data_IF_592254678532
#
_entry.id   IF_592254678532
#
_cell.length_a   1.000
_cell.length_b   1.000
_cell.length_c   1.000
_cell.angle_alpha   90.00
_cell.angle_beta   90.00
_cell.angle_gamma   90.00
#
_symmetry.space_group_name_H-M   'P 1'
#
loop_
_entity.id
_entity.type
_entity.pdbx_description
1 polymer ?
#
# COMPACT_ATOMS: atom_id res chain seq x y z
N UNK A 1 6.05 1.71 0.04
CA UNK A 1 5.53 0.44 1.42
C UNK A 1 6.37 -0.65 1.30
N UNK A 2 7.93 -0.60 0.69
CA UNK A 2 8.47 -1.68 0.62
C UNK A 2 9.11 -1.89 1.83
N UNK A 3 9.41 -1.20 3.20
CA UNK A 3 9.38 -0.96 4.31
C UNK A 3 8.50 -2.15 5.13
N UNK A 4 7.27 -2.50 5.10
CA UNK A 4 6.45 -3.31 5.27
C UNK A 4 6.70 -4.67 4.87
N UNK A 5 7.95 -5.08 3.81
CA UNK A 5 8.51 -6.34 3.50
C UNK A 5 8.71 -6.76 4.85
N UNK A 6 9.65 -6.40 5.40
CA UNK A 6 10.86 -6.22 6.42
C UNK A 6 9.71 -7.07 7.11
N UNK A 7 8.61 -7.43 7.76
CA UNK A 7 7.58 -7.91 8.58
C UNK A 7 7.64 -9.56 8.34
N UNK A 8 8.24 -10.52 9.33
CA UNK A 8 8.32 -11.48 8.91
C UNK A 8 7.10 -12.36 8.57
N UNK A 9 7.03 -13.32 7.84
CA UNK A 9 5.76 -14.63 7.01
C UNK A 9 4.21 -13.83 6.51
N UNK A 10 4.34 -12.17 7.34
CA UNK A 10 3.30 -11.49 6.03
C UNK A 10 3.42 -10.48 5.22
N UNK A 11 5.04 -9.79 5.59
CA UNK A 11 5.56 -8.45 4.93
C UNK A 11 4.82 -8.30 3.10
N UNK A 12 5.11 -9.30 2.40
CA UNK A 12 5.20 -9.48 1.07
C UNK A 12 3.26 -9.32 0.81
N UNK A 13 2.49 -10.17 1.86
CA UNK A 13 0.85 -9.80 1.40
C UNK A 13 0.69 -8.87 1.83
N UNK A 14 1.16 -8.27 3.07
CA UNK A 14 0.95 -6.66 3.39
C UNK A 14 0.78 -5.44 2.33
N UNK A 15 2.43 -5.64 1.58
CA UNK A 15 2.74 -4.84 0.67
C UNK A 15 1.82 -5.26 -0.70
N UNK A 16 1.84 -6.11 -0.95
CA UNK A 16 0.06 -6.53 -2.01
C UNK A 16 -0.94 -6.00 -1.82
N UNK A 17 -1.05 -5.83 -0.64
CA UNK A 17 -2.67 -5.81 -0.12
C UNK A 17 -2.48 -4.14 -0.20
N UNK A 18 -1.88 -3.62 0.26
CA UNK A 18 -1.56 -1.82 -0.23
C UNK A 18 -1.51 -1.62 -1.80
N UNK A 19 -0.78 -2.40 -2.64
CA UNK A 19 -0.87 -2.06 -3.39
C UNK A 19 -1.88 -2.30 -4.56
N UNK A 20 -2.67 -3.10 -3.97
CA UNK A 20 -3.54 -4.12 -5.00
C UNK A 20 -3.22 -4.39 -5.95
N UNK A 21 -1.80 -4.93 -6.30
CA UNK A 21 -1.32 -5.68 -7.09
C UNK A 21 0.07 -6.12 -6.41
N UNK A 22 1.02 -6.94 -7.96
CA UNK A 22 2.59 -7.21 -7.88
C UNK A 22 3.07 -5.85 -7.83
N UNK A 23 2.70 -4.69 -7.84
CA UNK A 23 3.77 -3.60 -7.93
C UNK A 23 2.66 -2.48 -8.14
N UNK A 24 3.72 -1.24 -8.34
CA UNK A 24 3.18 -0.11 -8.02
C UNK A 24 2.27 0.52 -9.06
N UNK A 25 0.98 0.79 -8.90
CA UNK A 25 0.25 0.83 -10.23
C UNK A 25 -0.92 2.01 -10.31
N UNK A 26 -2.03 2.23 -10.70
CA UNK A 26 -3.26 3.11 -11.06
C UNK A 26 -4.08 2.84 -9.55
N UNK A 27 -4.37 1.42 -9.44
CA UNK A 27 -4.98 0.94 -7.95
C UNK A 27 -4.40 1.74 -6.75
N UNK A 28 -2.89 1.74 -6.72
CA UNK A 28 -2.50 2.49 -5.60
C UNK A 28 -2.20 3.99 -5.69
N UNK A 29 -2.22 4.90 -6.67
CA UNK A 29 -1.84 5.66 -6.49
C UNK A 29 -3.53 6.93 -6.11
N UNK A 30 -4.60 5.87 -6.87
CA UNK A 30 -5.76 6.05 -6.36
C UNK A 30 -6.23 5.94 -5.06
N UNK A 31 -6.10 5.30 -4.08
CA UNK A 31 -6.30 4.50 -3.12
C UNK A 31 -5.40 5.89 -2.22
N UNK A 32 -3.81 6.15 -2.52
CA UNK A 32 -3.13 7.26 -1.88
C UNK A 32 -3.28 8.30 -1.84
N UNK A 33 -3.91 8.52 -2.93
CA UNK A 33 -4.76 10.24 -2.85
C UNK A 33 -6.06 9.93 -2.24
N UNK A 34 -6.87 9.03 -2.30
CA UNK A 34 -8.03 9.20 -1.42
C UNK A 34 -7.33 9.25 0.71
N UNK A 35 -6.67 8.36 0.42
CA UNK A 35 -6.14 8.51 2.27
C UNK A 35 -5.40 9.89 2.66
N UNK A 36 -4.80 10.82 1.13
CA UNK A 36 -3.97 11.84 1.53
C UNK A 36 -5.22 12.72 2.15
N UNK A 37 -6.55 12.68 1.46
CA UNK A 37 -7.59 13.78 1.65
C UNK A 37 -7.89 13.24 3.33
N UNK A 38 -8.12 12.13 3.33
CA UNK A 38 -8.97 11.57 4.67
C UNK A 38 -8.37 11.70 6.24
N UNK A 39 -7.19 11.22 6.16
CA UNK A 39 -6.32 11.99 7.06
C UNK A 39 -6.02 13.03 7.63
N UNK A 40 -5.80 14.40 7.10
CA UNK A 40 -5.54 15.55 7.33
C UNK A 40 -6.92 15.85 8.35
N UNK A 41 -8.00 15.65 8.60
CA UNK A 41 -9.34 15.91 9.11
C UNK A 41 -9.35 15.13 10.44
#
# INVERSE_FOLDING_TARGET
TNLLSAFPYIGDTLVQWIWGGFSVDNATLTRFFAFHFLLPF
#
